data_IF_297882152403
#
_entry.id   IF_297882152403
#
_cell.length_a   1.000
_cell.length_b   1.000
_cell.length_c   1.000
_cell.angle_alpha   90.00
_cell.angle_beta   90.00
_cell.angle_gamma   90.00
#
_symmetry.space_group_name_H-M   'P 1'
#
loop_
_entity.id
_entity.type
_entity.pdbx_description
1 polymer ?
#
# COMPACT_ATOMS: atom_id res chain seq x y z
N UNK A 1 16.33 -1.01 2.74
CA UNK A 1 15.18 -0.88 2.51
C UNK A 1 15.22 -1.50 1.10
N UNK A 2 15.79 -1.90 0.27
CA UNK A 2 15.16 -2.78 -0.88
C UNK A 2 14.15 -3.83 -0.48
N UNK A 3 15.41 -4.68 0.29
CA UNK A 3 14.42 -5.73 0.89
C UNK A 3 13.39 -6.17 1.70
N UNK A 4 12.95 -4.52 2.54
CA UNK A 4 11.48 -4.70 3.01
C UNK A 4 10.58 -4.29 2.33
N UNK A 5 10.71 -3.38 1.37
CA UNK A 5 9.30 -3.06 0.45
C UNK A 5 9.57 -4.84 -0.09
N UNK A 6 10.31 -5.41 -1.19
CA UNK A 6 9.84 -6.58 -1.35
C UNK A 6 8.89 -7.66 -1.22
N UNK A 7 8.90 -7.32 0.74
CA UNK A 7 8.39 -8.42 1.43
C UNK A 7 7.15 -7.96 1.46
N UNK A 8 6.44 -6.54 1.18
CA UNK A 8 5.31 -6.36 0.52
C UNK A 8 4.60 -6.53 -0.40
N UNK A 9 5.38 -6.60 -1.50
CA UNK A 9 4.94 -7.43 -2.63
C UNK A 9 5.42 -8.88 -3.34
N UNK A 10 5.97 -9.39 -2.31
CA UNK A 10 5.55 -11.08 -1.79
C UNK A 10 4.85 -11.58 -1.19
N UNK A 11 3.89 -10.28 -0.47
CA UNK A 11 2.60 -10.75 0.27
C UNK A 11 1.64 -10.57 -0.64
N UNK A 12 1.69 -9.64 -1.34
CA UNK A 12 0.42 -9.22 -2.67
C UNK A 12 0.86 -10.35 -3.31
N UNK A 13 1.85 -10.52 -4.26
CA UNK A 13 1.96 -11.61 -5.22
C UNK A 13 1.76 -13.20 -4.30
N UNK A 14 1.83 -13.52 -3.61
CA UNK A 14 1.78 -14.71 -2.99
C UNK A 14 -0.29 -14.71 -2.34
N UNK A 15 -0.73 -14.16 -2.01
CA UNK A 15 -1.85 -13.36 -1.77
C UNK A 15 -3.27 -12.97 -2.83
N UNK A 16 -2.44 -12.82 -3.61
CA UNK A 16 -3.95 -12.40 -5.32
C UNK A 16 -3.99 -13.36 -5.90
N UNK A 17 -3.62 -15.12 -5.66
CA UNK A 17 -4.48 -15.98 -6.21
C UNK A 17 -5.30 -16.43 -5.54
N UNK A 18 -5.38 -15.60 -4.03
CA UNK A 18 -7.00 -16.17 -3.03
C UNK A 18 -7.77 -14.67 -2.62
N UNK A 19 -7.80 -13.84 -3.68
CA UNK A 19 -8.50 -12.60 -3.95
C UNK A 19 -9.55 -13.13 -4.51
N UNK A 20 -10.47 -12.67 -3.98
CA UNK A 20 -11.72 -12.41 -4.66
C UNK A 20 -13.02 -13.91 -4.04
N UNK A 21 -14.18 -13.60 -3.74
CA UNK A 21 -15.14 -14.38 -2.67
C UNK A 21 -15.29 -15.66 -2.92
N UNK A 22 -14.77 -16.04 -4.26
CA UNK A 22 -14.67 -17.48 -4.87
C UNK A 22 -13.22 -18.52 -4.77
N UNK A 23 -12.69 -17.57 -4.12
CA UNK A 23 -11.12 -18.07 -4.33
C UNK A 23 -10.48 -18.35 -2.81
N UNK A 24 -11.27 -17.72 -1.91
CA UNK A 24 -10.89 -18.24 -0.14
C UNK A 24 -10.76 -18.98 0.01
N UNK A 25 -9.89 -19.44 0.81
CA UNK A 25 -9.54 -20.80 1.58
C UNK A 25 -9.36 -20.16 3.12
N UNK A 26 -9.99 -20.98 3.82
CA UNK A 26 -9.25 -21.16 5.34
C UNK A 26 -8.70 -22.84 5.73
N UNK A 27 -8.02 -23.14 4.72
CA UNK A 27 -7.25 -24.16 4.68
C UNK A 27 -6.05 -23.83 4.79
N UNK A 28 -5.14 -24.01 5.44
CA UNK A 28 -3.93 -23.67 5.45
C UNK A 28 -2.98 -24.18 4.10
N UNK A 29 -3.34 -26.06 4.74
CA UNK A 29 -2.36 -26.63 3.69
C UNK A 29 -2.72 -26.52 2.00
N UNK A 30 -4.11 -26.09 1.61
CA UNK A 30 -4.30 -25.57 0.19
C UNK A 30 -3.48 -24.49 -0.23
N UNK A 31 -2.92 -23.80 0.95
CA UNK A 31 -2.26 -22.51 0.19
C UNK A 31 -1.02 -23.00 -0.45
N UNK A 32 -1.56 -22.35 -2.14
CA UNK A 32 0.09 -22.13 -2.55
C UNK A 32 0.90 -21.20 -3.28
N UNK A 33 1.92 -20.93 -2.49
CA UNK A 33 2.59 -19.29 -2.64
C UNK A 33 2.77 -18.53 -3.69
N UNK A 34 3.23 -19.23 -4.32
CA UNK A 34 3.23 -19.23 -6.50
C UNK A 34 2.71 -19.67 -6.91
N UNK A 35 1.33 -19.68 -6.80
CA UNK A 35 0.48 -20.57 -8.04
C UNK A 35 0.77 -19.60 -9.68
N UNK A 36 0.31 -20.64 -10.36
CA UNK A 36 0.51 -20.51 -11.96
C UNK A 36 -0.69 -18.83 -11.71
N UNK A 37 -1.37 -18.61 -10.85
CA UNK A 37 -2.65 -17.36 -10.62
C UNK A 37 -1.97 -16.51 -10.38
N UNK A 38 -0.87 -16.20 -9.40
CA UNK A 38 0.27 -15.33 -8.52
C UNK A 38 0.34 -14.39 -9.20
N UNK A 39 0.54 -12.78 -9.32
CA UNK A 39 0.65 -11.63 -9.69
C UNK A 39 1.00 -10.56 -8.98
N UNK A 40 1.65 -9.55 -9.32
CA UNK A 40 1.14 -8.10 -8.44
C UNK A 40 0.18 -7.54 -8.88
N UNK A 41 -0.18 -6.95 -7.98
CA UNK A 41 -1.57 -6.15 -7.85
C UNK A 41 -1.08 -4.44 -7.72
N UNK A 42 -2.47 -3.66 -7.47
CA UNK A 42 -2.27 -2.60 -7.27
C UNK A 42 -1.64 -2.08 -5.65
N UNK A 43 -1.52 -3.33 -5.06
CA UNK A 43 -1.25 -3.55 -3.60
C UNK A 43 0.24 -2.86 -3.85
N UNK A 44 1.12 -4.03 -4.84
CA UNK A 44 1.87 -3.55 -4.82
C UNK A 44 2.84 -2.15 -5.57
N UNK A 45 2.33 -2.19 -6.48
CA UNK A 45 2.52 -0.72 -7.67
C UNK A 45 2.19 0.45 -6.82
N UNK A 46 1.12 0.79 -5.92
CA UNK A 46 1.16 1.71 -4.72
C UNK A 46 1.66 1.98 -3.95
N UNK A 47 2.45 0.74 -3.40
CA UNK A 47 3.60 0.12 -2.55
C UNK A 47 5.14 1.34 -3.08
N UNK A 48 4.97 0.90 -3.72
CA UNK A 48 6.43 1.53 -4.74
C UNK A 48 5.91 2.77 -5.23
N UNK A 49 5.24 2.92 -5.86
CA UNK A 49 5.01 4.39 -5.84
C UNK A 49 5.38 4.88 -4.60
N UNK A 50 4.61 5.09 -3.98
CA UNK A 50 4.58 5.44 -2.40
C UNK A 50 6.34 6.13 -1.85
N UNK A 51 7.12 4.82 -1.92
CA UNK A 51 8.24 4.58 -1.42
C UNK A 51 8.83 5.18 -2.56
N UNK A 52 8.78 5.77 -3.90
CA UNK A 52 9.73 6.21 -4.94
C UNK A 52 9.23 7.81 -4.25
N UNK A 53 8.04 8.16 -4.38
CA UNK A 53 7.49 9.77 -3.96
C UNK A 53 8.60 10.36 -2.58
N UNK A 54 8.54 9.28 -1.70
CA UNK A 54 9.51 9.62 -0.81
C UNK A 54 11.36 9.50 -1.02
N UNK A 55 11.58 8.60 -1.94
CA UNK A 55 13.10 8.85 -1.80
C UNK A 55 13.62 9.59 -2.82
N UNK A 56 12.96 10.40 -3.72
CA UNK A 56 12.88 11.43 -5.13
C UNK A 56 12.38 12.69 -4.82
N UNK A 57 11.64 12.85 -3.67
CA UNK A 57 11.04 13.95 -3.57
C UNK A 57 10.28 14.04 -4.28
N UNK A 58 8.91 13.53 -5.20
CA UNK A 58 8.15 13.68 -5.90
C UNK A 58 6.88 13.64 -5.29
N UNK A 59 5.77 14.78 -5.85
CA UNK A 59 4.47 14.83 -5.29
C UNK A 59 3.56 13.73 -5.60
N UNK A 60 3.57 13.13 -4.04
CA UNK A 60 2.82 11.93 -3.99
C UNK A 60 1.84 11.69 -5.16
N UNK A 61 0.63 12.57 -4.85
CA UNK A 61 -0.77 12.71 -6.08
C UNK A 61 -0.21 12.25 -7.43
N UNK A 62 0.44 13.11 -8.11
CA UNK A 62 1.05 13.06 -9.13
C UNK A 62 2.43 11.90 -9.42
N UNK A 63 2.55 10.85 -8.97
CA UNK A 63 3.43 9.68 -8.20
C UNK A 63 2.59 8.49 -8.43
N UNK A 64 1.45 8.86 -7.57
CA UNK A 64 0.11 7.66 -7.46
C UNK A 64 -0.59 7.85 -8.94
N UNK A 65 -0.55 8.77 -9.58
CA UNK A 65 -1.21 9.08 -10.53
C UNK A 65 -0.62 8.14 -12.08
N UNK A 66 0.73 8.62 -12.05
CA UNK A 66 1.73 7.94 -13.06
C UNK A 66 2.03 6.78 -12.83
N UNK A 67 2.08 5.53 -11.95
CA UNK A 67 2.51 4.69 -11.62
C UNK A 67 1.35 3.48 -11.81
N UNK A 68 -0.13 4.42 -11.22
CA UNK A 68 -1.72 3.89 -11.73
C UNK A 68 -1.83 3.87 -13.36
N UNK A 69 -1.64 4.57 -13.90
CA UNK A 69 -1.88 4.59 -15.43
C UNK A 69 -0.98 3.75 -16.22
N UNK A 70 0.30 3.81 -15.58
CA UNK A 70 1.26 2.29 -16.46
C UNK A 70 0.99 0.97 -15.94
N UNK A 71 0.06 0.94 -14.73
CA UNK A 71 -0.62 -0.36 -14.52
C UNK A 71 -1.93 -0.41 -14.53
N UNK A 72 -2.66 0.34 -15.09
CA UNK A 72 -4.12 0.31 -14.78
C UNK A 72 -4.85 -1.06 -14.94
N UNK A 73 -4.64 -2.06 -15.21
CA UNK A 73 -4.63 -3.33 -14.98
C UNK A 73 -4.31 -4.04 -13.59
N UNK A 74 -3.65 -3.45 -12.79
CA UNK A 74 -3.29 -4.05 -11.51
C UNK A 74 -4.59 -4.60 -10.51
N UNK A 75 -5.55 -4.35 -10.84
CA UNK A 75 -6.23 -4.45 -9.96
C UNK A 75 -7.50 -3.86 -8.96
N UNK A 76 -6.98 -2.45 -9.46
CA UNK A 76 -7.64 -0.82 -8.92
C UNK A 76 -9.25 -0.95 -8.40
N UNK A 77 -9.23 -0.72 -7.41
CA UNK A 77 -10.70 -0.59 -7.20
C UNK A 77 -11.74 0.72 -8.22
N UNK A 78 -12.63 0.97 -8.10
CA UNK A 78 -13.44 1.24 -9.39
C UNK A 78 -13.69 3.14 -9.39
N UNK A 79 -13.44 3.56 -7.73
CA UNK A 79 -13.73 4.83 -7.31
C UNK A 79 -11.60 5.39 -7.64
N UNK A 80 -11.06 4.55 -8.02
CA UNK A 80 -9.08 4.76 -7.80
C UNK A 80 -8.98 4.91 -9.26
N UNK A 81 -9.67 3.83 -10.12
CA UNK A 81 -9.94 3.84 -11.18
C UNK A 81 -10.52 5.52 -12.16
N UNK A 82 -11.27 6.22 -11.49
CA UNK A 82 -12.29 7.31 -11.73
C UNK A 82 -10.88 8.15 -11.43
N UNK A 83 -10.66 8.35 -10.70
CA UNK A 83 -9.31 9.26 -9.92
C UNK A 83 -8.41 9.32 -10.79
N UNK A 84 -7.66 7.86 -11.37
CA UNK A 84 -6.48 7.75 -12.11
C UNK A 84 -6.77 8.36 -13.77
N UNK A 85 -8.74 8.62 -13.75
CA UNK A 85 -8.74 9.06 -15.25
C UNK A 85 -9.47 10.55 -15.19
N UNK A 86 -9.18 10.94 -13.93
CA UNK A 86 -9.56 12.43 -13.35
C UNK A 86 -8.37 13.28 -14.03
N UNK A 87 -8.32 14.35 -14.47
CA UNK A 87 -7.17 15.51 -14.97
C UNK A 87 -6.71 16.35 -13.64
N UNK A 88 -7.71 16.18 -12.49
CA UNK A 88 -7.35 17.22 -11.51
C UNK A 88 -6.81 16.65 -10.14
N UNK A 89 -6.83 14.86 -10.39
CA UNK A 89 -6.26 14.25 -8.85
C UNK A 89 -7.07 14.35 -8.07
N UNK A 90 -8.03 15.27 -7.76
CA UNK A 90 -8.26 15.65 -6.38
C UNK A 90 -8.97 14.27 -5.22
N UNK A 91 -8.58 14.86 -4.42
CA UNK A 91 -9.30 13.46 -3.05
C UNK A 91 -10.77 13.33 -3.10
N UNK A 92 -11.38 12.04 -3.30
CA UNK A 92 -12.62 11.53 -3.03
C UNK A 92 -12.81 11.18 -1.38
N UNK A 93 -12.64 11.43 -0.81
CA UNK A 93 -12.70 10.85 0.90
C UNK A 93 -13.17 9.44 0.69
N UNK A 94 -12.05 8.41 0.29
CA UNK A 94 -12.13 7.39 0.47
C UNK A 94 -12.11 6.78 1.81
N UNK A 95 -12.54 6.49 2.56
CA UNK A 95 -12.05 4.94 3.55
C UNK A 95 -11.98 3.19 3.48
N UNK A 96 -11.77 3.09 2.25
CA UNK A 96 -11.45 1.86 2.37
C UNK A 96 -9.89 1.18 2.36
N UNK A 97 -9.53 0.23 2.70
CA UNK A 97 -8.15 -0.07 2.88
C UNK A 97 -7.08 0.25 1.92
N UNK A 98 -6.94 1.03 1.24
CA UNK A 98 -6.30 1.42 -0.13
C UNK A 98 -5.31 2.53 0.16
N UNK A 99 -5.40 3.23 1.33
CA UNK A 99 -4.54 4.00 1.87
C UNK A 99 -3.59 3.26 2.89
N UNK A 100 -3.95 2.20 3.40
CA UNK A 100 -3.41 1.05 4.60
C UNK A 100 -2.46 0.44 3.58
N UNK A 101 -2.74 -0.33 2.42
CA UNK A 101 -1.75 -1.23 1.71
C UNK A 101 -0.75 -0.36 1.41
N UNK A 102 -0.39 0.79 1.06
CA UNK A 102 0.41 1.66 0.32
C UNK A 102 0.97 1.97 1.44
N UNK A 103 0.97 2.09 2.62
CA UNK A 103 2.04 2.88 3.58
C UNK A 103 3.06 2.88 4.14
N UNK A 104 3.59 1.05 4.01
CA UNK A 104 4.47 0.75 4.60
C UNK A 104 6.08 1.26 4.36
N UNK A 105 6.27 1.74 3.04
CA UNK A 105 7.72 2.85 3.45
C UNK A 105 7.26 4.40 4.05
N UNK A 106 6.01 4.19 4.19
CA UNK A 106 5.88 5.55 5.86
C UNK A 106 6.85 4.78 7.38
N UNK A 107 6.43 3.49 7.54
CA UNK A 107 7.01 2.63 8.62
C UNK A 107 8.32 2.58 8.49
N UNK A 108 8.76 1.98 7.53
CA UNK A 108 10.50 2.01 6.85
C UNK A 108 11.07 3.42 6.96
N UNK A 109 10.80 4.05 6.62
CA UNK A 109 11.64 5.73 6.15
C UNK A 109 11.96 6.26 7.67
N UNK A 110 10.02 6.24 8.81
CA UNK A 110 10.48 7.37 9.66
C UNK A 110 11.75 7.27 10.81
N UNK A 111 12.16 7.99 11.52
CA UNK A 111 13.03 8.27 13.07
C UNK A 111 12.40 8.38 13.78
N UNK A 112 11.59 8.76 13.86
CA UNK A 112 10.37 9.25 14.62
C UNK A 112 8.60 8.88 14.51
N UNK A 113 7.83 8.53 15.81
CA UNK A 113 6.92 8.53 15.88
C UNK A 113 6.08 9.41 14.82
N UNK A 114 6.05 10.49 15.15
CA UNK A 114 5.50 11.77 14.22
C UNK A 114 6.03 11.66 12.90
N UNK A 115 7.06 11.56 12.52
CA UNK A 115 7.66 11.33 11.44
C UNK A 115 6.87 9.95 10.48
N UNK A 116 6.35 9.38 11.34
CA UNK A 116 5.68 7.99 10.76
C UNK A 116 4.24 8.56 10.25
N UNK A 117 3.95 9.29 11.53
CA UNK A 117 2.18 9.60 11.40
C UNK A 117 2.25 10.29 10.03
N UNK A 118 2.83 11.15 9.94
CA UNK A 118 3.20 11.99 8.85
C UNK A 118 3.25 11.70 7.58
N UNK A 119 4.24 10.94 7.22
CA UNK A 119 4.46 10.28 6.10
C UNK A 119 3.27 9.03 5.56
N UNK A 120 2.63 8.60 6.87
CA UNK A 120 1.10 8.08 6.24
C UNK A 120 0.65 8.32 5.53
N UNK A 121 0.15 9.80 6.42
CA UNK A 121 -1.20 10.76 6.06
C UNK A 121 -0.87 10.96 4.61
N UNK A 122 0.74 11.76 4.56
CA UNK A 122 1.16 12.11 3.38
C UNK A 122 0.50 10.77 2.13
N UNK A 123 0.68 9.92 2.47
CA UNK A 123 0.42 8.65 1.48
C UNK A 123 -1.32 8.36 1.13
N UNK A 124 -2.15 8.48 2.44
CA UNK A 124 -3.18 8.62 2.47
C UNK A 124 -4.26 9.99 1.52
N UNK A 125 -3.66 10.90 1.89
CA UNK A 125 -3.98 12.59 1.29
C UNK A 125 -4.51 12.27 0.20
N UNK A 126 -3.96 12.05 -1.06
CA UNK A 126 -4.03 11.94 -2.70
C UNK A 126 -6.04 11.08 -2.71
N UNK A 127 -6.48 10.73 -2.60
CA UNK A 127 -7.05 9.32 -2.80
C UNK A 127 -8.45 9.14 -1.02
N UNK A 128 -7.74 9.26 0.24
CA UNK A 128 -7.88 8.87 1.23
C UNK A 128 -8.30 9.46 2.22
N UNK A 129 -8.54 10.60 1.94
CA UNK A 129 -8.68 12.14 2.85
C UNK A 129 -10.04 12.15 3.92
N UNK A 130 -10.58 11.07 3.97
CA UNK A 130 -11.82 10.52 4.68
C UNK A 130 -11.11 10.29 6.47
N UNK A 131 -11.20 10.75 7.59
CA UNK A 131 -10.82 10.51 8.93
C UNK A 131 -10.06 9.05 9.37
N UNK A 132 -10.91 8.16 8.38
CA UNK A 132 -10.96 6.51 9.12
C UNK A 132 -9.95 5.81 7.74
N UNK A 133 -10.14 6.45 6.27
CA UNK A 133 -9.28 6.13 5.58
C UNK A 133 -7.39 6.58 5.94
N UNK A 134 -7.27 7.70 6.55
CA UNK A 134 -6.18 8.61 7.17
C UNK A 134 -5.69 7.61 8.09
N UNK A 135 -6.49 7.51 9.41
CA UNK A 135 -6.49 6.67 10.87
C UNK A 135 -5.35 4.78 9.97
N UNK A 136 -6.24 4.35 8.50
CA UNK A 136 -5.53 3.20 8.47
C UNK A 136 -4.16 2.83 8.14
N UNK A 137 -3.90 3.88 6.96
CA UNK A 137 -2.54 4.09 6.90
C UNK A 137 -2.04 4.63 8.35
N UNK A 138 -1.91 4.70 9.00
CA UNK A 138 -1.46 5.50 10.26
C UNK A 138 -0.89 4.53 11.11
N UNK A 139 -1.88 3.77 11.15
CA UNK A 139 -2.40 2.61 12.37
C UNK A 139 -0.98 1.25 11.57
N UNK A 140 -1.38 1.25 10.22
CA UNK A 140 -0.79 0.24 9.54
C UNK A 140 0.88 0.45 8.96
N UNK A 141 1.44 1.98 8.92
CA UNK A 141 2.58 2.69 9.24
C UNK A 141 2.95 2.28 10.58
N UNK A 142 2.79 2.72 11.73
CA UNK A 142 2.92 2.53 13.11
C UNK A 142 3.39 1.34 13.69
N UNK A 143 2.70 0.70 13.20
CA UNK A 143 2.86 -1.26 13.35
C UNK A 143 4.39 -1.04 12.50
N UNK A 144 4.60 -1.07 11.53
CA UNK A 144 5.64 -1.93 10.97
C UNK A 144 6.99 -0.53 11.17
N UNK A 145 6.51 0.31 12.05
CA UNK A 145 7.43 1.36 12.56
C UNK A 145 8.18 0.83 13.61
N UNK A 146 7.07 -0.03 14.67
CA UNK A 146 7.62 -0.10 16.15
C UNK A 146 8.21 -1.72 15.73
N UNK A 147 7.95 -2.42 14.68
CA UNK A 147 8.41 -3.33 14.20
C UNK A 147 9.71 -3.44 14.19
N UNK A 148 10.12 -2.42 13.68
CA UNK A 148 11.34 -2.39 12.95
C UNK A 148 12.12 -1.65 14.01
N UNK A 149 11.74 -1.30 15.05
CA UNK A 149 12.74 -0.59 16.14
C UNK A 149 12.60 -1.31 17.43
N UNK A 150 11.66 -2.76 17.48
CA UNK A 150 12.23 -3.95 18.18
C UNK A 150 13.44 -4.51 18.69
N UNK A 151 13.83 -4.12 19.70
CA UNK A 151 15.08 -4.43 20.33
C UNK A 151 15.25 -6.35 20.74
N UNK A 152 14.01 -7.22 20.63
CA UNK A 152 13.67 -8.35 21.41
C UNK A 152 13.10 -8.99 20.08
N UNK A 153 13.96 -9.57 18.69
CA UNK A 153 14.03 -10.18 17.81
C UNK A 153 13.51 -11.49 17.76
N UNK A 154 13.39 -11.83 18.94
CA UNK A 154 12.78 -13.29 19.59
C UNK A 154 11.26 -13.60 18.91
N UNK A 155 11.17 -14.49 17.95
CA UNK A 155 9.55 -14.74 17.49
C UNK A 155 9.75 -16.47 17.63
#
# INVERSE_FOLDING_TARGET
>A
MKNLLMSAAIGDIAGSAYEGRSRRTKDYDAVKMFSSRARFTDDTVLTFACAEAFLHGLDMASNLWMCGNQHIDAGFGSRFKLWLGDHYHLPYRSFGNGSAMRCSSAGWLAHTEEECIRLATETALPSHNHPEGIKGAVVAARCIFHLKNRKDKDF
#
